data_IF_671634249747
#
_entry.id   IF_671634249747
#
_cell.length_a   1.000
_cell.length_b   1.000
_cell.length_c   1.000
_cell.angle_alpha   90.00
_cell.angle_beta   90.00
_cell.angle_gamma   90.00
#
_symmetry.space_group_name_H-M   'P 1'
#
loop_
_entity.id
_entity.type
_entity.pdbx_description
1 polymer ?
#
# COMPACT_ATOMS: atom_id res chain seq x y z
N UNK A 1 -11.35 21.67 -14.13
CA UNK A 1 -10.01 20.88 -12.75
C UNK A 1 -9.61 19.96 -13.55
N UNK A 2 -8.53 19.70 -13.94
CA UNK A 2 -8.32 19.12 -15.02
C UNK A 2 -7.57 17.33 -14.56
N UNK A 3 -8.11 17.06 -13.56
CA UNK A 3 -7.86 16.06 -12.89
C UNK A 3 -9.14 15.89 -11.45
N UNK A 4 -9.50 14.20 -11.19
CA UNK A 4 -10.33 13.97 -10.24
C UNK A 4 -9.42 13.79 -9.75
N UNK A 5 -9.79 14.51 -7.99
CA UNK A 5 -9.03 14.16 -6.91
C UNK A 5 -9.31 13.23 -6.28
N UNK A 6 -8.14 12.44 -5.35
CA UNK A 6 -8.07 10.95 -4.69
C UNK A 6 -9.18 11.49 -3.54
N UNK A 7 -8.99 12.71 -2.80
CA UNK A 7 -9.83 13.32 -1.71
C UNK A 7 -11.43 12.77 -2.08
N UNK A 8 -11.80 13.51 -2.93
CA UNK A 8 -12.92 13.85 -3.67
C UNK A 8 -14.06 11.84 -4.23
N UNK A 9 -12.88 10.98 -4.14
CA UNK A 9 -13.09 10.10 -5.13
C UNK A 9 -13.70 9.27 -3.87
N UNK A 10 -12.57 9.38 -2.49
CA UNK A 10 -12.99 8.58 -1.40
C UNK A 10 -13.79 8.98 -0.48
N UNK A 11 -14.05 10.47 -0.74
CA UNK A 11 -15.61 11.41 -0.27
C UNK A 11 -16.81 10.64 -0.68
N UNK A 12 -16.57 10.73 -2.24
CA UNK A 12 -18.08 10.06 -2.82
C UNK A 12 -18.07 8.07 -2.70
N UNK A 13 -17.23 7.83 -1.92
CA UNK A 13 -16.96 5.92 -2.04
C UNK A 13 -17.06 5.92 -0.48
N UNK A 14 -17.21 6.79 0.40
CA UNK A 14 -16.95 6.39 1.47
C UNK A 14 -18.40 7.33 2.09
N UNK A 15 -18.89 8.39 1.57
CA UNK A 15 -19.39 9.49 2.10
C UNK A 15 -19.39 10.64 2.91
N UNK A 16 -18.18 10.62 3.26
CA UNK A 16 -17.25 11.30 4.15
C UNK A 16 -15.48 11.43 3.98
N UNK A 17 -15.18 12.10 4.10
CA UNK A 17 -13.11 12.73 4.06
C UNK A 17 -13.06 10.99 5.46
N UNK A 18 -11.69 10.47 4.37
CA UNK A 18 -11.31 9.35 4.69
C UNK A 18 -9.82 9.66 4.63
N UNK A 19 -9.31 9.36 6.06
CA UNK A 19 -7.56 9.77 6.51
C UNK A 19 -6.78 8.16 6.02
N UNK A 20 -5.75 8.52 5.45
CA UNK A 20 -4.80 7.26 5.09
C UNK A 20 -4.05 7.20 7.18
N UNK A 21 -3.62 5.81 7.52
CA UNK A 21 -3.19 6.00 8.46
C UNK A 21 -1.83 4.97 8.35
N UNK A 22 -0.38 5.41 8.02
CA UNK A 22 0.56 5.05 7.86
C UNK A 22 1.36 3.74 8.78
N UNK A 23 1.04 2.82 8.08
CA UNK A 23 1.75 1.74 9.04
C UNK A 23 3.21 1.26 8.41
N UNK A 24 4.43 1.27 9.32
CA UNK A 24 5.62 0.75 8.89
C UNK A 24 5.92 -0.81 9.59
N UNK A 25 5.87 -2.15 8.46
CA UNK A 25 6.47 -2.93 9.31
C UNK A 25 7.57 -3.40 8.85
N UNK A 26 8.01 -4.10 9.47
CA UNK A 26 9.52 -4.97 9.76
C UNK A 26 9.99 -5.96 8.60
N UNK A 27 9.62 -5.30 7.15
CA UNK A 27 10.01 -5.78 6.20
C UNK A 27 10.94 -5.16 5.60
N UNK A 28 11.89 -5.51 4.70
CA UNK A 28 12.53 -4.94 3.38
C UNK A 28 12.20 -5.04 1.82
N UNK A 29 12.89 -4.91 1.02
CA UNK A 29 12.03 -5.02 -0.75
C UNK A 29 13.71 -6.14 -1.29
N UNK A 30 12.98 -6.50 -2.48
CA UNK A 30 14.10 -7.64 -3.19
C UNK A 30 15.48 -6.56 -3.54
N UNK A 31 14.94 -5.67 -4.02
CA UNK A 31 15.81 -4.62 -5.01
C UNK A 31 17.05 -4.27 -3.14
N UNK A 32 16.71 -4.57 -2.29
CA UNK A 32 17.70 -4.40 -1.22
C UNK A 32 18.31 -5.32 -0.62
N UNK A 33 18.15 -6.97 -1.00
CA UNK A 33 19.04 -7.38 -0.49
C UNK A 33 20.26 -8.11 -1.05
N UNK A 34 20.42 -7.32 -2.88
CA UNK A 34 21.71 -7.45 -2.99
C UNK A 34 22.04 -6.28 -3.49
N UNK A 35 21.17 -4.79 -3.07
CA UNK A 35 22.13 -3.73 -3.54
C UNK A 35 21.54 -2.43 -2.66
N UNK A 36 21.15 -1.14 -3.20
CA UNK A 36 20.59 -0.16 -2.48
C UNK A 36 19.39 0.39 -2.19
N UNK A 37 19.02 -0.71 -3.24
CA UNK A 37 17.23 -0.26 -3.53
C UNK A 37 17.18 0.64 -4.75
N UNK A 38 15.86 0.59 -4.87
CA UNK A 38 15.94 2.22 -5.86
C UNK A 38 16.10 3.30 -5.87
N UNK A 39 16.78 3.99 -6.28
CA UNK A 39 17.41 5.72 -6.50
C UNK A 39 16.78 6.71 -5.81
N UNK A 40 15.51 6.23 -5.45
CA UNK A 40 14.29 7.14 -5.39
C UNK A 40 13.89 6.99 -3.76
N UNK A 41 14.26 5.83 -3.40
CA UNK A 41 13.95 5.28 -2.17
C UNK A 41 15.02 4.73 -1.11
N UNK A 42 14.67 5.79 -0.13
CA UNK A 42 15.54 6.61 0.86
C UNK A 42 15.48 5.29 1.82
N UNK A 43 16.45 5.28 2.81
CA UNK A 43 17.10 4.39 3.94
C UNK A 43 15.77 3.87 4.71
N UNK A 44 15.28 4.82 5.28
CA UNK A 44 13.57 4.59 5.83
C UNK A 44 12.31 3.94 4.95
N UNK A 45 12.66 3.98 3.85
CA UNK A 45 11.55 3.41 2.19
C UNK A 45 10.73 5.11 2.03
N UNK A 46 9.74 4.89 1.52
CA UNK A 46 9.14 5.85 1.49
C UNK A 46 8.09 6.85 2.25
N UNK A 47 8.16 6.16 3.34
CA UNK A 47 6.94 6.37 4.21
C UNK A 47 7.44 6.75 5.62
N UNK A 48 7.91 8.31 5.11
CA UNK A 48 8.92 9.15 6.61
C UNK A 48 7.64 10.00 7.29
N UNK A 49 6.69 9.61 7.48
CA UNK A 49 5.49 9.75 8.48
C UNK A 49 5.00 8.43 8.92
N UNK A 50 5.65 7.56 8.87
CA UNK A 50 4.79 6.24 9.61
C UNK A 50 6.15 6.24 10.32
N UNK A 51 5.56 5.56 11.90
CA UNK A 51 6.43 5.15 12.77
C UNK A 51 7.36 4.06 12.51
N UNK A 52 8.10 3.65 13.38
CA UNK A 52 8.97 2.65 13.47
C UNK A 52 8.67 1.48 13.42
N UNK A 53 8.97 0.49 12.71
CA UNK A 53 8.69 -1.03 12.54
C UNK A 53 8.53 -1.80 13.58
N UNK A 54 9.32 -1.54 14.67
CA UNK A 54 9.27 -2.01 16.01
C UNK A 54 8.34 -1.82 16.90
N UNK A 55 7.10 -0.52 16.36
CA UNK A 55 6.07 -0.80 17.10
C UNK A 55 5.20 -1.52 16.36
N UNK A 56 3.87 -1.74 17.03
CA UNK A 56 2.87 -3.10 16.63
C UNK A 56 2.00 -2.15 15.80
N UNK A 57 1.45 -3.35 14.65
CA UNK A 57 0.30 -2.59 14.22
C UNK A 57 -0.51 -1.59 14.36
N UNK A 58 -1.12 -2.45 15.64
CA UNK A 58 -1.98 -1.76 16.25
C UNK A 58 -2.14 -0.30 16.86
N UNK A 59 -0.47 -0.24 17.74
CA UNK A 59 -0.21 0.99 18.16
C UNK A 59 0.31 1.96 17.11
N UNK A 60 0.74 1.50 16.23
CA UNK A 60 0.29 2.70 15.01
C UNK A 60 -0.53 3.27 14.75
N UNK A 61 -1.65 1.89 14.17
CA UNK A 61 -2.97 2.83 14.05
C UNK A 61 -3.54 3.37 15.01
N UNK A 62 -3.50 2.55 16.23
CA UNK A 62 -4.14 3.58 17.75
C UNK A 62 -3.76 4.96 17.37
N UNK A 63 -2.70 5.29 17.52
CA UNK A 63 -1.60 6.71 17.94
C UNK A 63 -2.44 7.85 16.74
N UNK A 64 -2.02 6.98 15.61
CA UNK A 64 -2.37 7.76 14.40
C UNK A 64 -3.60 8.63 14.51
N UNK A 65 -4.41 7.33 14.13
CA UNK A 65 -5.96 7.78 14.67
C UNK A 65 -6.42 8.69 15.52
N UNK A 66 -5.94 8.52 16.46
CA UNK A 66 -6.21 9.16 17.82
C UNK A 66 -5.77 10.96 17.46
N UNK A 67 -4.36 11.24 16.69
CA UNK A 67 -3.62 12.54 16.02
C UNK A 67 -5.05 13.17 15.06
N UNK A 68 -5.01 12.13 13.97
CA UNK A 68 -6.19 12.51 12.88
C UNK A 68 -7.23 13.16 13.47
N UNK A 69 -7.96 11.82 14.22
CA UNK A 69 -9.40 12.33 14.84
C UNK A 69 -9.39 13.82 15.53
N UNK A 70 -8.66 13.74 16.84
CA UNK A 70 -8.13 15.60 17.15
C UNK A 70 -8.29 16.41 16.33
N UNK A 71 -7.62 16.49 15.13
CA UNK A 71 -7.19 17.38 14.47
C UNK A 71 -8.56 17.41 12.85
N UNK A 72 -9.13 16.62 12.96
CA UNK A 72 -9.64 16.44 11.64
C UNK A 72 -11.21 16.26 11.95
N UNK A 73 -11.29 15.81 12.97
CA UNK A 73 -12.90 14.89 13.13
C UNK A 73 -12.89 14.17 12.38
N UNK A 74 -11.89 13.11 12.08
CA UNK A 74 -12.48 12.14 10.89
C UNK A 74 -13.06 11.29 11.84
N UNK A 75 -13.79 9.79 11.45
CA UNK A 75 -14.46 8.89 11.38
C UNK A 75 -13.95 7.45 10.57
N UNK A 76 -13.57 7.79 9.59
CA UNK A 76 -13.32 7.08 8.67
C UNK A 76 -11.60 6.96 8.21
N UNK A 77 -10.82 5.43 8.57
CA UNK A 77 -9.62 5.72 7.84
C UNK A 77 -9.38 4.43 7.13
N UNK A 78 -7.98 4.75 6.42
CA UNK A 78 -7.48 3.46 5.39
C UNK A 78 -6.83 3.00 6.44
N UNK A 79 -5.94 1.82 6.75
CA UNK A 79 -4.82 1.18 7.22
C UNK A 79 -3.77 1.54 5.74
N UNK A 80 -2.46 2.11 5.85
CA UNK A 80 -2.16 1.92 5.29
C UNK A 80 -0.71 1.56 4.65
N UNK A 81 -0.39 0.55 4.66
CA UNK A 81 0.82 -0.35 4.60
C UNK A 81 2.11 0.41 3.49
N UNK A 82 2.71 1.41 3.83
CA UNK A 82 3.09 1.97 3.03
C UNK A 82 4.87 1.55 2.34
N UNK A 83 5.54 1.47 3.73
CA UNK A 83 7.03 0.96 3.72
C UNK A 83 7.67 0.13 2.99
N UNK A 84 8.22 -0.12 1.88
CA UNK A 84 8.99 -0.94 1.15
C UNK A 84 7.81 -2.18 0.33
N UNK A 85 8.13 -3.19 0.02
CA UNK A 85 7.28 -3.96 -0.53
C UNK A 85 6.33 -5.14 0.46
N UNK A 86 5.60 -5.02 0.95
CA UNK A 86 4.60 -5.33 2.02
C UNK A 86 4.66 -7.00 1.62
N UNK A 87 3.88 -7.26 0.00
CA UNK A 87 3.89 -8.74 0.16
C UNK A 87 5.59 -9.70 -0.13
N UNK A 88 6.56 -9.04 0.65
CA UNK A 88 7.67 -9.67 0.58
C UNK A 88 7.89 -10.52 2.24
N UNK A 89 6.91 -10.30 2.96
CA UNK A 89 6.96 -10.97 4.24
C UNK A 89 5.76 -12.04 4.18
N UNK A 90 6.44 -13.48 4.62
CA UNK A 90 6.06 -14.34 4.96
C UNK A 90 4.44 -14.50 5.21
N UNK A 91 3.37 -15.35 4.26
CA UNK A 91 2.33 -15.25 4.52
C UNK A 91 1.54 -15.17 5.59
N UNK A 92 1.85 -15.87 6.22
CA UNK A 92 0.91 -15.92 7.96
C UNK A 92 1.70 -14.53 8.28
N UNK A 93 2.65 -13.92 8.53
CA UNK A 93 2.76 -12.81 9.05
C UNK A 93 1.87 -11.55 8.32
N UNK A 94 1.67 -11.83 6.98
CA UNK A 94 1.00 -10.39 6.77
C UNK A 94 -0.39 -10.68 6.71
N UNK A 95 -1.04 -11.97 7.03
CA UNK A 95 -2.46 -12.31 7.24
C UNK A 95 -2.37 -11.57 8.57
N UNK A 96 -1.70 -11.49 9.64
CA UNK A 96 -1.77 -11.69 10.82
C UNK A 96 -1.60 -9.90 10.91
N UNK A 97 -1.04 -8.81 10.09
CA UNK A 97 -0.61 -7.27 10.33
C UNK A 97 -2.03 -6.84 9.90
N UNK A 98 -2.46 -7.83 8.63
CA UNK A 98 -3.74 -7.08 8.18
C UNK A 98 -4.90 -7.58 9.02
N UNK A 99 -5.04 -8.12 9.74
CA UNK A 99 -6.04 -8.92 10.54
C UNK A 99 -5.48 -7.74 11.85
N UNK A 100 -4.76 -7.50 12.42
CA UNK A 100 -4.64 -5.87 13.42
C UNK A 100 -5.19 -4.90 13.03
N UNK A 101 -5.05 -4.44 11.65
CA UNK A 101 -5.48 -3.58 11.17
C UNK A 101 -7.33 -3.43 11.01
N UNK A 102 -8.06 -4.88 11.26
CA UNK A 102 -9.12 -4.97 11.10
C UNK A 102 -9.62 -4.56 12.11
N UNK A 103 -9.14 -4.66 13.42
CA UNK A 103 -9.73 -4.35 15.02
C UNK A 103 -9.51 -3.00 14.74
N UNK A 104 -9.18 -1.86 14.15
CA UNK A 104 -9.27 -0.70 14.35
C UNK A 104 -10.61 0.35 14.23
N UNK A 105 -11.17 0.82 15.03
CA UNK A 105 -12.73 1.34 14.54
C UNK A 105 -12.31 2.60 13.68
N UNK A 106 -13.20 2.07 12.68
CA UNK A 106 -13.49 3.30 11.91
C UNK A 106 -12.57 2.92 10.49
N UNK A 107 -11.71 2.40 10.36
CA UNK A 107 -10.78 1.41 9.30
C UNK A 107 -11.75 0.52 8.22
N UNK A 108 -12.17 1.54 7.14
CA UNK A 108 -12.69 0.81 6.08
C UNK A 108 -12.18 0.45 4.79
N UNK A 109 -10.56 0.16 4.40
CA UNK A 109 -9.83 -0.18 4.03
C UNK A 109 -8.88 -0.01 4.37
N UNK A 110 -7.89 -1.07 3.85
CA UNK A 110 -6.74 -1.75 3.68
C UNK A 110 -6.22 -1.35 2.58
N UNK A 111 -5.31 -0.42 2.42
CA UNK A 111 -3.88 -0.37 1.36
C UNK A 111 -2.72 -0.78 1.02
N UNK A 112 -2.05 -1.68 0.60
CA UNK A 112 -1.03 -2.23 0.46
C UNK A 112 0.01 -1.83 -0.71
N UNK A 113 0.81 -1.07 -0.16
CA UNK A 113 2.00 -1.23 -0.98
C UNK A 113 2.96 -2.25 -1.37
N UNK A 114 2.92 -2.38 -2.63
CA UNK A 114 4.20 -3.67 -2.71
C UNK A 114 4.28 -3.38 -4.55
N UNK A 115 4.95 -4.06 -4.75
CA UNK A 115 6.19 -4.37 -6.13
C UNK A 115 5.12 -4.98 -6.80
N UNK A 116 4.93 -4.89 -8.61
CA UNK A 116 4.27 -5.80 -9.30
C UNK A 116 4.86 -7.42 -9.20
N UNK A 117 6.03 -7.61 -9.53
CA UNK A 117 6.51 -8.64 -9.41
C UNK A 117 6.49 -9.50 -7.74
N UNK A 118 5.98 -8.97 -6.97
CA UNK A 118 5.62 -9.45 -5.25
C UNK A 118 4.22 -9.97 -5.79
N UNK A 119 3.51 -9.62 -6.12
CA UNK A 119 1.76 -9.81 -5.92
C UNK A 119 1.65 -11.35 -6.49
N UNK A 120 1.80 -12.19 -5.53
CA UNK A 120 1.39 -14.22 -5.95
C UNK A 120 -0.28 -13.93 -5.44
N UNK A 121 -0.89 -15.08 -6.11
CA UNK A 121 -1.87 -15.75 -5.78
C UNK A 121 -2.84 -15.74 -4.49
N UNK A 122 -1.33 -15.93 -3.63
CA UNK A 122 -1.38 -16.29 -2.03
C UNK A 122 -2.11 -15.14 -1.12
N UNK A 123 -1.36 -14.16 -1.68
CA UNK A 123 -1.64 -13.20 -0.78
C UNK A 123 -2.80 -12.49 -1.34
N UNK A 124 -3.19 -12.07 -2.39
CA UNK A 124 -4.75 -12.38 -3.09
C UNK A 124 -5.34 -12.83 -2.33
N UNK A 125 -5.30 -14.08 -2.27
CA UNK A 125 -6.37 -15.06 -1.22
C UNK A 125 -6.28 -14.82 0.13
N UNK A 126 -5.46 -14.19 0.90
CA UNK A 126 -5.57 -14.12 2.03
C UNK A 126 -6.20 -12.36 2.11
N UNK A 127 -6.24 -11.68 0.99
CA UNK A 127 -6.64 -10.07 1.20
C UNK A 127 -8.36 -10.62 1.23
N UNK A 128 -8.77 -11.53 -0.45
CA UNK A 128 -9.99 -11.85 -0.57
C UNK A 128 -10.36 -12.47 0.92
N UNK A 129 -10.14 -13.37 1.68
CA UNK A 129 -10.97 -13.85 2.34
C UNK A 129 -10.77 -13.12 3.61
N UNK A 130 -9.59 -11.83 4.05
CA UNK A 130 -10.16 -10.77 5.46
C UNK A 130 -11.47 -10.26 4.59
N UNK A 131 -11.42 -9.35 3.29
CA UNK A 131 -12.31 -8.79 3.02
C UNK A 131 -13.49 -9.52 3.43
N UNK A 132 -13.73 -10.48 3.20
CA UNK A 132 -14.70 -11.98 2.83
C UNK A 132 -15.11 -11.87 4.49
N UNK A 133 -14.51 -12.22 5.63
CA UNK A 133 -14.50 -11.89 6.92
C UNK A 133 -15.20 -10.74 7.44
N UNK A 134 -14.50 -9.83 6.43
CA UNK A 134 -14.70 -8.23 8.13
C UNK A 134 -15.76 -7.34 6.99
N UNK A 135 -15.55 -7.14 5.70
CA UNK A 135 -16.61 -6.37 5.00
C UNK A 135 -15.72 -5.07 4.68
N UNK A 136 -14.26 -4.89 5.14
CA UNK A 136 -13.41 -3.85 5.14
C UNK A 136 -12.64 -4.13 3.51
N UNK A 137 -12.70 -2.75 3.08
CA UNK A 137 -11.68 -2.61 1.29
C UNK A 137 -10.66 -3.03 1.45
N UNK A 138 -10.04 -3.71 0.00
CA UNK A 138 -8.85 -4.34 0.19
C UNK A 138 -8.60 -3.41 -0.97
N UNK A 139 -7.20 -2.84 -1.02
CA UNK A 139 -6.78 -2.25 -2.45
C UNK A 139 -5.15 -2.40 -2.14
N UNK A 140 -4.69 -2.61 -3.28
CA UNK A 140 -3.00 -2.83 -3.64
C UNK A 140 -2.62 -1.77 -4.24
N UNK A 141 -1.61 -0.90 -4.01
CA UNK A 141 -0.84 0.13 -4.90
C UNK A 141 0.03 -0.44 -5.21
N UNK A 142 0.38 -0.86 -6.63
CA UNK A 142 1.40 -1.15 -7.37
C UNK A 142 2.12 -0.27 -8.01
N UNK A 143 3.55 -0.14 -7.51
CA UNK A 143 4.54 0.38 -7.53
C UNK A 143 5.17 0.65 -9.29
N UNK A 144 4.55 0.96 -10.18
CA UNK A 144 5.07 1.06 -11.40
C UNK A 144 6.00 2.17 -11.86
N UNK A 145 6.00 3.62 -11.24
CA UNK A 145 6.92 4.19 -11.50
C UNK A 145 6.52 5.26 -12.94
N UNK A 146 7.22 4.38 -13.61
CA UNK A 146 6.95 4.63 -15.12
C UNK A 146 7.53 3.46 -16.40
N UNK A 147 6.78 3.72 -17.21
CA UNK A 147 6.63 2.93 -18.57
C UNK A 147 7.62 3.35 -19.42
N UNK A 148 8.67 4.34 -19.40
CA UNK A 148 10.05 3.97 -20.46
C UNK A 148 10.96 3.13 -19.51
N UNK A 149 11.16 2.30 -20.14
CA UNK A 149 12.28 1.21 -19.56
C UNK A 149 13.80 1.64 -19.39
N UNK A 150 14.09 2.93 -20.24
CA UNK A 150 15.71 3.38 -20.02
C UNK A 150 15.51 4.17 -18.52
N UNK A 151 14.44 4.47 -17.97
CA UNK A 151 14.12 5.67 -16.91
C UNK A 151 14.24 4.46 -15.17
N UNK A 152 13.58 3.56 -15.84
CA UNK A 152 13.45 2.22 -14.63
C UNK A 152 14.71 1.67 -14.59
N UNK A 153 15.86 1.32 -15.90
CA UNK A 153 17.43 1.07 -15.54
C UNK A 153 18.17 2.45 -14.76
N UNK A 154 17.88 3.77 -15.43
CA UNK A 154 18.51 3.97 -14.00
C UNK A 154 17.83 4.67 -12.81
N UNK A 155 16.89 4.15 -12.31
CA UNK A 155 16.35 4.34 -10.79
C UNK A 155 16.56 3.00 -10.72
N UNK A 156 17.13 1.78 -10.90
CA UNK A 156 17.25 0.41 -10.52
C UNK A 156 15.99 0.17 -10.22
N UNK A 157 14.94 -0.25 -10.67
CA UNK A 157 13.56 -0.48 -10.47
C UNK A 157 13.07 -2.03 -10.41
N UNK A 158 13.77 -2.79 -10.64
CA UNK A 158 14.72 -4.27 -10.90
C UNK A 158 12.83 -5.16 -11.26
N UNK A 159 11.95 -4.34 -11.99
CA UNK A 159 10.92 -5.11 -13.02
C UNK A 159 10.45 -3.94 -13.90
N UNK A 160 10.16 -4.39 -14.69
CA UNK A 160 9.34 -3.51 -15.82
C UNK A 160 7.66 -3.99 -16.04
N UNK A 161 7.55 -2.99 -17.24
CA UNK A 161 6.33 -3.12 -17.63
C UNK A 161 5.50 -4.15 -17.65
N UNK A 162 6.12 -5.50 -17.90
CA UNK A 162 5.48 -6.89 -18.00
C UNK A 162 4.81 -7.28 -16.92
N UNK A 163 5.51 -7.15 -15.77
CA UNK A 163 5.25 -7.35 -14.55
C UNK A 163 4.28 -6.53 -14.15
N UNK A 164 4.13 -5.49 -14.32
CA UNK A 164 2.90 -4.85 -14.05
C UNK A 164 1.97 -5.22 -14.61
N UNK A 165 1.90 -5.42 -15.90
CA UNK A 165 0.71 -5.83 -16.81
C UNK A 165 0.16 -6.79 -16.06
N UNK A 166 1.66 -8.26 -15.77
CA UNK A 166 0.92 -9.72 -15.10
C UNK A 166 0.29 -9.59 -13.97
N UNK A 167 0.55 -8.56 -12.70
CA UNK A 167 0.26 -8.17 -11.38
C UNK A 167 -1.43 -7.56 -12.03
N UNK A 168 -1.44 -6.69 -12.95
CA UNK A 168 -2.83 -6.21 -12.61
C UNK A 168 -3.68 -7.20 -13.53
N UNK A 169 -3.74 -7.71 -13.76
CA UNK A 169 -4.60 -9.20 -14.52
C UNK A 169 -4.82 -9.69 -13.74
N UNK A 170 -3.36 -10.24 -12.75
CA UNK A 170 -3.67 -11.09 -11.87
C UNK A 170 -5.03 -10.52 -10.81
N UNK A 171 -4.75 -9.37 -10.18
CA UNK A 171 -5.19 -8.84 -9.37
C UNK A 171 -6.54 -8.38 -9.70
N UNK A 172 -7.14 -8.15 -11.00
CA UNK A 172 -8.38 -8.21 -11.31
C UNK A 172 -9.09 -9.85 -11.91
N UNK A 173 -8.70 -10.53 -11.78
CA UNK A 173 -9.30 -12.30 -11.15
C UNK A 173 -10.14 -12.15 -9.71
N UNK A 174 -9.85 -11.20 -9.07
CA UNK A 174 -10.26 -10.84 -7.78
C UNK A 174 -11.06 -10.15 -7.71
N UNK A 175 -11.94 -10.32 -7.33
CA UNK A 175 -13.17 -9.21 -7.40
C UNK A 175 -13.32 -8.51 -5.57
N UNK A 176 -13.35 -7.35 -6.04
CA UNK A 176 -13.09 -6.22 -4.72
C UNK A 176 -11.53 -6.31 -4.34
N UNK A 177 -10.88 -6.54 -4.80
CA UNK A 177 -9.77 -5.90 -4.19
C UNK A 177 -9.31 -5.03 -5.76
N UNK A 178 -8.86 -3.83 -5.34
CA UNK A 178 -9.00 -2.48 -5.70
C UNK A 178 -7.11 -2.06 -6.37
N UNK A 179 -7.25 -1.51 -7.31
CA UNK A 179 -5.31 -0.94 -7.50
C UNK A 179 -5.18 0.09 -7.72
N UNK A 180 -4.35 0.34 -7.23
CA UNK A 180 -4.10 2.11 -7.65
C UNK A 180 -2.53 1.86 -7.85
N UNK A 181 -2.15 2.38 -9.26
CA UNK A 181 -0.61 2.77 -9.70
C UNK A 181 -0.30 4.15 -9.06
N UNK A 182 1.08 3.53 -8.42
CA UNK A 182 2.00 4.62 -8.50
C UNK A 182 3.31 5.18 -9.38
N UNK A 183 3.28 6.12 -10.06
CA UNK A 183 4.16 6.71 -10.56
C UNK A 183 4.98 7.72 -10.29
N UNK A 184 6.31 8.27 -10.88
CA UNK A 184 7.20 8.87 -10.33
C UNK A 184 6.37 10.29 -10.98
N UNK A 185 6.25 11.50 -10.80
CA UNK A 185 5.84 12.32 -11.29
C UNK A 185 6.62 13.14 -12.50
N UNK A 186 7.90 12.95 -12.12
CA UNK A 186 9.06 13.45 -13.23
C UNK A 186 9.80 13.11 -14.21
N UNK A 187 9.03 12.07 -14.86
CA UNK A 187 9.55 10.63 -15.42
C UNK A 187 9.53 11.30 -17.12
N UNK A 188 9.24 12.71 -17.74
CA UNK A 188 8.67 12.77 -18.64
C UNK A 188 9.29 14.12 -18.91
N UNK A 189 10.22 14.35 -18.29
CA UNK A 189 11.75 15.59 -18.63
C UNK A 189 12.28 15.05 -19.57
#
# INVERSE_FOLDING_TARGET
MLYYKYSDYLKNKYGEKVYKLPVNLPVTCPNRLDGDGCAFCAGAGTGFEAMSAAVSVTEQLTRTRQMITRKYHANKYIAYFQNYTNTFLPPDRFRSYLMEATRIPGVVEISVSTRPDCVSAEYLDIMRDIRAMTGIQMNVELGLQTANYHTLQMIDRGHGLAEFIDAVLRIKRYTGISICTCLLYTSDA
#
